data_IF_843505792576
#
_entry.id   IF_843505792576
#
_cell.length_a   1.000
_cell.length_b   1.000
_cell.length_c   1.000
_cell.angle_alpha   90.00
_cell.angle_beta   90.00
_cell.angle_gamma   90.00
#
_symmetry.space_group_name_H-M   'P 1'
#
loop_
_entity.id
_entity.type
_entity.pdbx_description
1 polymer ?
#
# COMPACT_ATOMS: atom_id res chain seq x y z
N UNK A 1 10.22 35.47 -4.55
CA UNK A 1 8.65 34.87 -4.75
C UNK A 1 9.35 33.28 -4.70
N UNK A 2 9.88 32.68 -5.51
CA UNK A 2 9.95 31.37 -5.73
C UNK A 2 10.60 30.78 -4.70
N UNK A 3 11.64 31.08 -4.06
CA UNK A 3 13.03 29.91 -3.09
C UNK A 3 11.29 30.50 -1.85
N UNK A 4 10.57 30.87 -1.74
CA UNK A 4 9.47 30.76 -0.52
C UNK A 4 8.83 30.07 -0.89
N UNK A 5 7.72 29.78 -2.20
CA UNK A 5 7.07 28.94 -2.88
C UNK A 5 7.73 27.82 -2.83
N UNK A 6 9.20 27.53 -2.86
CA UNK A 6 9.48 25.90 -3.02
C UNK A 6 9.47 25.25 -2.22
N UNK A 7 9.89 26.36 -0.97
CA UNK A 7 10.04 26.02 0.74
C UNK A 7 8.61 25.42 1.18
N UNK A 8 7.64 26.48 1.00
CA UNK A 8 6.51 25.79 1.40
C UNK A 8 5.66 24.65 0.75
N UNK A 9 6.05 24.97 -0.28
CA UNK A 9 5.68 23.05 -1.14
C UNK A 9 6.84 21.89 -0.61
N UNK A 10 7.44 22.27 -0.55
CA UNK A 10 8.58 21.49 0.25
C UNK A 10 8.55 20.72 2.19
N UNK A 11 7.99 21.79 2.51
CA UNK A 11 6.84 21.69 3.87
C UNK A 11 5.71 21.03 3.55
N UNK A 12 4.96 21.70 2.92
CA UNK A 12 3.63 20.69 2.97
C UNK A 12 3.70 18.95 2.01
N UNK A 13 4.32 18.87 1.63
CA UNK A 13 5.06 17.34 0.90
C UNK A 13 5.58 16.58 1.72
N UNK A 14 6.36 17.22 2.87
CA UNK A 14 6.89 16.60 3.89
C UNK A 14 6.38 16.32 5.19
N UNK A 15 5.34 17.29 5.12
CA UNK A 15 3.60 17.20 6.54
C UNK A 15 3.23 15.62 5.59
N UNK A 16 2.52 16.10 4.22
CA UNK A 16 2.01 14.57 3.53
C UNK A 16 2.80 13.50 3.83
N UNK A 17 3.73 13.03 3.55
CA UNK A 17 5.04 11.89 3.48
C UNK A 17 4.59 11.58 5.18
N UNK A 18 5.17 12.52 5.60
CA UNK A 18 4.97 11.91 7.18
C UNK A 18 3.53 11.60 8.57
N UNK A 19 2.63 11.89 7.34
CA UNK A 19 0.94 12.02 7.90
C UNK A 19 0.65 10.46 7.50
N UNK A 20 0.84 10.71 6.29
CA UNK A 20 0.64 9.22 5.37
C UNK A 20 1.59 7.77 6.02
N UNK A 21 2.95 8.04 6.44
CA UNK A 21 3.35 7.01 6.83
C UNK A 21 3.69 6.78 7.82
N UNK A 22 2.78 7.95 9.28
CA UNK A 22 2.20 7.75 10.40
C UNK A 22 1.10 6.30 10.42
N UNK A 23 0.11 6.66 9.43
CA UNK A 23 -1.03 6.09 9.46
C UNK A 23 -0.85 4.54 9.28
N UNK A 24 0.26 4.64 7.97
CA UNK A 24 0.62 3.04 7.97
C UNK A 24 1.36 2.12 8.77
N UNK A 25 1.89 3.05 9.80
CA UNK A 25 2.71 2.43 10.78
C UNK A 25 1.62 2.36 12.08
N UNK A 26 0.49 2.71 12.04
CA UNK A 26 -0.64 2.77 13.27
C UNK A 26 -1.43 1.30 12.28
N UNK A 27 -1.89 1.27 11.39
CA UNK A 27 -2.50 0.10 10.21
C UNK A 27 -1.01 -1.43 11.07
N UNK A 28 -0.22 -1.02 10.47
CA UNK A 28 0.63 -1.93 10.68
C UNK A 28 1.22 -2.73 12.35
N UNK A 29 0.74 -2.06 12.87
CA UNK A 29 0.67 -2.42 14.67
C UNK A 29 -0.38 -3.06 15.34
N UNK A 30 -1.52 -2.88 14.50
CA UNK A 30 -3.11 -3.38 14.57
C UNK A 30 -2.95 -4.95 14.35
N UNK A 31 -3.34 -5.76 15.23
CA UNK A 31 -2.71 -7.42 15.81
C UNK A 31 -3.72 -8.20 14.37
N UNK A 32 -3.89 -7.25 13.09
CA UNK A 32 -4.97 -7.73 12.45
C UNK A 32 -3.96 -8.13 11.10
N UNK A 33 -4.29 -9.22 10.48
CA UNK A 33 -3.59 -9.51 8.69
C UNK A 33 -4.57 -9.35 7.78
N UNK A 34 -3.84 -8.01 7.01
CA UNK A 34 -4.65 -7.32 6.26
C UNK A 34 -4.29 -8.73 4.85
N UNK A 35 -3.85 -9.75 4.94
CA UNK A 35 -3.85 -10.60 3.93
C UNK A 35 -5.04 -11.31 4.07
N UNK A 36 -5.38 -11.72 5.63
CA UNK A 36 -6.51 -12.48 5.55
C UNK A 36 -8.05 -12.10 5.78
N UNK A 37 -7.88 -10.88 5.69
CA UNK A 37 -9.36 -9.95 4.99
C UNK A 37 -9.54 -9.71 4.02
N UNK A 38 -8.83 -10.78 2.64
CA UNK A 38 -8.91 -11.29 1.49
C UNK A 38 -9.34 -12.30 1.00
N UNK A 39 -9.22 -13.03 1.28
CA UNK A 39 -9.74 -14.55 1.10
C UNK A 39 -11.23 -15.08 1.42
N UNK A 40 -12.04 -13.68 2.13
CA UNK A 40 -13.41 -14.40 1.94
C UNK A 40 -13.61 -15.04 3.64
N UNK A 41 -15.03 -15.91 2.75
CA UNK A 41 -14.96 -17.75 3.93
C UNK A 41 -14.43 -18.61 3.61
N UNK A 42 -13.52 -19.10 2.69
CA UNK A 42 -12.73 -19.88 2.41
C UNK A 42 -11.27 -19.69 2.43
N UNK A 43 -10.86 -19.20 3.93
CA UNK A 43 -9.73 -18.54 4.16
C UNK A 43 -9.02 -19.70 5.01
N UNK A 44 -8.09 -20.69 4.12
CA UNK A 44 -7.21 -22.03 4.83
C UNK A 44 -5.71 -20.90 4.86
N UNK A 45 -5.09 -21.25 5.70
CA UNK A 45 -3.22 -20.71 5.74
C UNK A 45 -2.90 -20.57 4.88
N UNK A 46 -2.96 -21.70 3.69
CA UNK A 46 -2.03 -21.34 2.57
C UNK A 46 -2.75 -20.40 1.78
N UNK A 47 -3.89 -19.87 1.90
CA UNK A 47 -4.37 -18.85 0.60
C UNK A 47 -3.85 -17.67 1.34
N UNK A 48 -3.87 -17.93 3.04
CA UNK A 48 -3.22 -15.96 3.27
C UNK A 48 -2.04 -16.01 3.10
N UNK A 49 -0.94 -17.02 3.02
CA UNK A 49 0.21 -16.97 2.86
C UNK A 49 0.33 -16.59 1.17
N UNK A 50 -0.35 -17.12 0.24
CA UNK A 50 -0.18 -16.85 -0.89
C UNK A 50 -0.82 -15.22 -1.06
N UNK A 51 -1.62 -14.96 -0.36
CA UNK A 51 -2.20 -13.56 -0.63
C UNK A 51 -1.57 -12.65 -0.01
N UNK A 52 -0.51 -12.96 0.82
CA UNK A 52 0.46 -12.00 1.57
C UNK A 52 1.68 -11.65 1.29
N UNK A 53 2.16 -12.86 0.11
CA UNK A 53 3.01 -12.41 -1.32
C UNK A 53 2.30 -11.64 -2.03
N UNK A 54 1.74 -12.19 -3.13
CA UNK A 54 1.01 -11.37 -3.56
C UNK A 54 0.58 -10.15 -4.06
N UNK A 55 0.30 -9.13 -2.48
CA UNK A 55 -0.09 -7.93 -2.31
C UNK A 55 1.24 -7.38 -1.43
N UNK A 56 2.05 -8.33 -1.14
CA UNK A 56 3.54 -7.32 -0.73
C UNK A 56 3.62 -7.36 0.39
N UNK A 57 3.17 -8.31 1.34
CA UNK A 57 2.90 -8.05 2.91
C UNK A 57 3.70 -8.53 3.06
N UNK A 58 4.75 -9.41 2.91
CA UNK A 58 5.51 -10.15 3.55
C UNK A 58 6.74 -8.91 3.39
N UNK A 59 7.01 -7.78 2.62
CA UNK A 59 8.28 -6.74 2.78
C UNK A 59 8.60 -6.08 3.30
N UNK A 60 9.08 -5.64 3.94
CA UNK A 60 9.60 -4.40 5.20
C UNK A 60 8.22 -3.17 4.48
N UNK A 61 8.31 -2.66 5.71
CA UNK A 61 7.11 -1.59 6.03
C UNK A 61 7.28 -0.48 5.05
N UNK A 62 8.28 0.09 5.09
CA UNK A 62 9.24 0.74 3.88
C UNK A 62 9.07 0.60 2.50
N UNK A 63 9.08 -0.57 1.95
CA UNK A 63 8.88 -0.77 1.06
C UNK A 63 7.50 -0.78 0.27
N UNK A 64 6.59 -1.63 1.81
CA UNK A 64 5.50 -1.44 1.37
C UNK A 64 5.02 -0.04 0.86
N UNK A 65 5.31 1.00 2.21
CA UNK A 65 5.22 2.61 1.87
C UNK A 65 5.25 2.87 0.76
N UNK A 66 6.57 2.65 0.07
CA UNK A 66 6.95 3.03 -1.32
C UNK A 66 6.12 2.62 -2.33
N UNK A 67 6.05 1.59 -2.52
CA UNK A 67 4.97 1.20 -3.57
C UNK A 67 3.71 1.56 -3.63
N UNK A 68 3.11 2.09 -1.96
CA UNK A 68 1.82 2.89 -1.98
C UNK A 68 1.85 4.25 -2.77
N UNK A 69 3.21 4.86 -2.34
CA UNK A 69 2.95 6.26 -3.35
C UNK A 69 3.51 6.52 -4.27
N UNK A 70 4.22 4.90 -4.87
CA UNK A 70 4.40 4.67 -6.78
C UNK A 70 3.24 4.49 -7.09
N UNK A 71 2.05 3.82 -6.41
CA UNK A 71 0.73 3.22 -7.03
C UNK A 71 0.04 4.65 -7.06
N UNK A 72 -0.05 5.51 -6.21
CA UNK A 72 -1.05 6.76 -6.60
C UNK A 72 -0.59 7.17 -7.50
N UNK A 73 0.65 7.70 -8.06
CA UNK A 73 1.18 8.39 -8.79
C UNK A 73 1.19 7.87 -10.22
N UNK A 74 1.62 6.28 -10.23
CA UNK A 74 1.99 5.28 -11.85
C UNK A 74 1.09 4.11 -11.47
N UNK A 75 0.00 4.03 -10.73
CA UNK A 75 -0.76 2.51 -10.63
C UNK A 75 0.90 1.84 -9.71
N UNK A 76 -0.10 -0.21 -10.08
CA UNK A 76 0.66 -0.53 -9.19
C UNK A 76 -0.24 -1.95 -9.90
N UNK A 77 0.94 -3.32 -9.88
CA UNK A 77 0.67 -4.33 -10.14
C UNK A 77 1.30 -5.01 -9.31
N UNK A 78 -0.25 -5.98 -8.67
CA UNK A 78 -0.03 -7.06 -7.88
C UNK A 78 -0.37 -8.01 -8.01
N UNK A 79 1.33 -9.06 -7.83
CA UNK A 79 1.26 -10.77 -8.09
C UNK A 79 1.94 -10.84 -9.32
N UNK A 80 2.14 -11.65 -9.84
CA UNK A 80 2.95 -12.51 -10.72
C UNK A 80 2.09 -13.46 -11.63
N UNK A 81 1.98 -13.93 -12.59
CA UNK A 81 0.99 -15.00 -13.81
C UNK A 81 -0.32 -14.47 -13.66
N UNK A 82 -0.65 -15.76 -13.61
CA UNK A 82 -2.55 -15.65 -13.61
C UNK A 82 -3.24 -15.08 -12.27
N UNK A 83 -2.59 -15.31 -11.12
CA UNK A 83 -1.81 -14.16 -10.59
C UNK A 83 -2.27 -13.00 -10.32
N UNK A 84 -1.87 -12.09 -11.23
CA UNK A 84 -1.78 -10.63 -11.19
C UNK A 84 -2.81 -10.18 -11.51
N UNK A 85 -2.89 -8.86 -10.98
CA UNK A 85 -3.78 -7.23 -11.42
C UNK A 85 -2.89 -6.08 -11.75
N UNK A 86 -3.47 -5.42 -12.49
CA UNK A 86 -3.34 -4.00 -12.40
C UNK A 86 -3.94 -2.77 -11.30
N UNK A 87 -3.68 -2.45 -11.12
CA UNK A 87 -4.34 -1.28 -10.46
C UNK A 87 -4.26 -0.21 -11.22
N UNK A 88 -4.65 0.48 -11.62
CA UNK A 88 -4.88 2.19 -12.81
C UNK A 88 -4.28 3.17 -11.60
N UNK A 89 -3.90 4.37 -11.81
CA UNK A 89 -3.35 5.46 -10.90
C UNK A 89 -4.63 6.16 -11.06
N UNK A 90 -5.30 6.91 -9.93
CA UNK A 90 -4.55 6.36 -8.90
C UNK A 90 -4.89 5.07 -7.91
N UNK A 91 -3.82 4.29 -7.43
CA UNK A 91 -3.99 3.00 -6.74
C UNK A 91 -3.95 3.53 -5.41
N UNK A 92 -5.23 3.58 -4.97
CA UNK A 92 -5.01 3.95 -3.18
C UNK A 92 -5.30 2.44 -2.14
N UNK A 93 -4.60 1.45 -2.86
CA UNK A 93 -4.74 -0.02 -2.41
C UNK A 93 -6.03 -0.88 -3.06
N UNK A 94 -6.15 -2.08 -3.06
CA UNK A 94 -7.23 -3.03 -3.26
C UNK A 94 -8.19 -3.11 -2.55
N UNK A 95 -9.17 -2.92 -2.49
CA UNK A 95 -10.62 -3.55 -2.28
C UNK A 95 -11.46 -4.65 -2.18
N UNK A 96 -11.32 -5.82 -1.05
CA UNK A 96 -11.63 -6.79 -1.34
C UNK A 96 -13.22 -7.24 -1.67
N UNK A 97 -14.09 -5.78 -1.12
CA UNK A 97 -15.33 -5.87 -1.23
C UNK A 97 -15.64 -5.49 -2.77
N UNK A 98 -16.07 -6.12 -3.83
CA UNK A 98 -17.09 -6.10 -4.66
C UNK A 98 -18.58 -6.07 -4.55
#
# INVERSE_FOLDING_TARGET
>A
MLPFVLKRVGYMLLILVLASFAVYVIFALLPFDPAALTCGKNCTPDVIEANRHRLGYDQPLLVQYWHFIQGIWAGRNYGEGAAGFTCPAPSMGYSFRT
#
